data_IF_568498860896
#
_entry.id   IF_568498860896
#
_cell.length_a   1.000
_cell.length_b   1.000
_cell.length_c   1.000
_cell.angle_alpha   90.00
_cell.angle_beta   90.00
_cell.angle_gamma   90.00
#
_symmetry.space_group_name_H-M   'P 1'
#
loop_
_entity.id
_entity.type
_entity.pdbx_description
1 polymer ?
#
# COMPACT_ATOMS: atom_id res chain seq x y z
N UNK A 1 45.42 -39.78 14.84
CA UNK A 1 45.09 -39.45 13.77
C UNK A 1 43.72 -38.94 14.54
N UNK A 2 43.23 -37.64 14.74
CA UNK A 2 43.91 -36.43 13.87
C UNK A 2 43.59 -35.69 14.35
N UNK A 3 44.92 -34.57 14.56
CA UNK A 3 44.39 -32.97 15.19
C UNK A 3 43.48 -32.23 14.24
N UNK A 4 42.51 -31.56 14.46
CA UNK A 4 42.67 -30.06 13.57
C UNK A 4 42.46 -28.76 14.28
N UNK A 5 43.19 -28.07 14.06
CA UNK A 5 43.41 -26.89 14.30
C UNK A 5 42.50 -25.56 15.00
N UNK A 6 42.49 -25.08 15.69
CA UNK A 6 41.96 -23.53 15.75
C UNK A 6 42.52 -22.76 14.82
N UNK A 7 42.04 -21.87 14.37
CA UNK A 7 42.33 -20.40 13.72
C UNK A 7 42.02 -19.26 14.23
N UNK A 8 42.37 -18.73 15.08
CA UNK A 8 42.56 -17.13 15.71
C UNK A 8 42.31 -16.07 14.44
N UNK A 9 41.50 -15.49 14.22
CA UNK A 9 40.68 -14.19 13.11
C UNK A 9 40.93 -12.82 13.98
N UNK A 10 42.03 -12.34 13.68
CA UNK A 10 42.35 -11.12 14.58
C UNK A 10 41.11 -9.65 13.96
N UNK A 11 40.40 -9.05 14.60
CA UNK A 11 39.82 -7.91 14.82
C UNK A 11 40.62 -6.59 14.40
N UNK A 12 40.53 -6.11 12.93
CA UNK A 12 40.73 -4.59 12.73
C UNK A 12 39.93 -3.46 13.01
N UNK A 13 39.98 -3.02 13.78
CA UNK A 13 38.97 -1.42 13.90
C UNK A 13 39.82 -0.64 13.30
N UNK A 14 38.90 0.18 12.56
CA UNK A 14 39.28 1.18 12.13
C UNK A 14 37.95 2.38 12.43
N UNK A 15 38.36 3.43 13.16
CA UNK A 15 37.10 4.44 13.43
C UNK A 15 37.49 5.89 12.31
N UNK A 16 36.86 7.07 11.77
CA UNK A 16 36.55 7.69 11.18
C UNK A 16 35.80 8.82 11.80
N UNK A 17 36.97 9.56 13.10
CA UNK A 17 35.74 11.02 13.25
C UNK A 17 36.81 12.04 12.17
N UNK A 18 35.70 12.99 12.31
CA UNK A 18 35.83 14.12 11.09
C UNK A 18 37.01 15.01 11.30
N UNK A 19 36.90 16.04 10.21
CA UNK A 19 37.23 17.25 10.05
C UNK A 19 36.95 17.90 8.91
N UNK A 20 35.54 18.99 9.29
CA UNK A 20 35.26 19.58 7.98
C UNK A 20 36.57 21.09 8.13
N UNK A 21 36.96 21.23 7.00
CA UNK A 21 37.78 22.56 7.21
C UNK A 21 37.62 23.17 5.80
N UNK A 22 37.43 24.65 5.40
CA UNK A 22 37.01 25.05 5.01
C UNK A 22 38.27 26.15 4.15
N UNK A 23 38.11 26.27 3.24
CA UNK A 23 39.22 26.98 2.22
C UNK A 23 38.48 27.48 0.48
N UNK A 24 38.48 28.38 1.03
CA UNK A 24 38.29 29.51 -0.49
C UNK A 24 39.60 29.63 -0.94
N UNK A 25 39.68 29.65 -2.42
CA UNK A 25 39.40 30.81 -3.10
C UNK A 25 39.30 31.10 -4.61
N UNK A 26 38.47 31.71 -4.61
CA UNK A 26 38.73 32.90 -5.92
C UNK A 26 39.15 32.37 -7.31
N UNK A 27 38.02 32.72 -8.52
CA UNK A 27 38.39 33.64 -9.66
C UNK A 27 39.59 33.47 -10.48
N UNK A 28 38.87 33.07 -12.04
CA UNK A 28 39.11 33.67 -13.23
C UNK A 28 38.81 32.50 -14.36
N UNK A 29 37.92 32.93 -15.30
CA UNK A 29 37.86 33.67 -16.42
C UNK A 29 38.46 33.22 -17.73
N UNK A 30 37.73 32.94 -18.96
CA UNK A 30 37.88 32.92 -20.18
C UNK A 30 38.08 30.94 -20.75
N UNK A 31 37.59 30.73 -21.50
CA UNK A 31 37.15 31.19 -22.29
C UNK A 31 38.09 30.14 -23.49
N UNK A 32 37.35 29.47 -24.73
CA UNK A 32 38.15 29.08 -25.98
C UNK A 32 37.84 27.84 -26.16
N UNK A 33 37.06 27.49 -27.15
CA UNK A 33 37.15 26.16 -28.46
C UNK A 33 38.26 25.99 -28.27
N UNK A 34 38.73 24.36 -28.55
CA UNK A 34 39.52 23.62 -29.60
C UNK A 34 38.92 22.34 -29.41
N UNK A 35 38.96 22.21 -31.14
CA UNK A 35 38.70 20.66 -31.89
C UNK A 35 39.96 19.89 -31.68
N UNK A 36 39.82 18.79 -31.64
CA UNK A 36 40.20 17.38 -31.71
C UNK A 36 39.85 15.75 -32.29
N UNK A 37 40.30 15.61 -33.25
CA UNK A 37 40.00 14.79 -33.82
C UNK A 37 41.15 13.44 -33.27
N UNK A 38 40.34 12.23 -33.53
CA UNK A 38 41.78 11.12 -33.20
C UNK A 38 40.82 9.50 -33.73
N UNK A 39 40.88 9.01 -34.88
CA UNK A 39 40.69 7.92 -35.02
C UNK A 39 41.69 7.20 -34.77
N UNK A 40 40.91 5.70 -33.80
CA UNK A 40 42.07 4.42 -34.65
C UNK A 40 41.26 3.28 -34.53
N UNK A 41 41.29 2.08 -35.39
CA UNK A 41 40.97 1.11 -35.72
C UNK A 41 41.57 -0.52 -34.53
N UNK A 42 41.29 -1.33 -34.91
CA UNK A 42 41.11 -2.37 -34.10
C UNK A 42 40.69 -3.35 -34.49
N UNK A 43 40.70 -4.16 -36.03
CA UNK A 43 39.90 -5.34 -36.30
C UNK A 43 40.84 -6.56 -36.24
N UNK A 44 40.35 -7.59 -36.24
CA UNK A 44 41.29 -8.95 -36.42
C UNK A 44 40.56 -10.06 -36.90
N UNK A 45 41.22 -10.53 -37.86
CA UNK A 45 40.39 -11.35 -39.04
C UNK A 45 40.10 -12.69 -38.69
N UNK A 46 38.84 -13.40 -39.16
CA UNK A 46 38.31 -14.63 -39.68
C UNK A 46 39.03 -15.55 -40.15
N UNK A 47 38.65 -17.13 -39.92
CA UNK A 47 38.53 -17.87 -40.63
C UNK A 47 36.92 -19.24 -40.26
N UNK A 48 36.79 -19.00 -42.06
CA UNK A 48 35.75 -20.12 -42.40
C UNK A 48 35.72 -21.22 -42.35
N UNK A 49 34.77 -21.93 -42.11
CA UNK A 49 34.42 -23.61 -43.14
C UNK A 49 32.80 -23.62 -42.76
N UNK A 50 32.23 -23.33 -43.91
CA UNK A 50 30.54 -24.00 -44.47
C UNK A 50 31.03 -25.45 -45.48
N UNK A 51 30.20 -25.85 -44.90
CA UNK A 51 29.30 -26.74 -45.94
C UNK A 51 27.34 -26.92 -45.81
N UNK A 52 27.03 -26.71 -46.67
CA UNK A 52 25.91 -26.93 -46.98
C UNK A 52 26.12 -27.75 -48.45
N UNK A 53 24.93 -28.56 -48.57
CA UNK A 53 23.81 -28.22 -49.90
C UNK A 53 22.52 -28.84 -49.44
N UNK A 54 21.46 -28.61 -49.38
CA UNK A 54 20.10 -28.60 -50.33
C UNK A 54 19.47 -29.71 -50.70
N UNK A 55 18.92 -30.12 -50.62
CA UNK A 55 17.45 -30.13 -51.61
C UNK A 55 16.01 -30.99 -51.78
N UNK A 56 15.31 -30.46 -52.06
CA UNK A 56 14.00 -31.15 -52.77
C UNK A 56 12.49 -31.67 -51.56
N UNK A 57 11.63 -31.72 -51.59
CA UNK A 57 10.86 -31.24 -52.15
C UNK A 57 9.18 -32.04 -51.72
N UNK A 58 8.44 -31.28 -51.75
CA UNK A 58 6.83 -31.48 -51.61
C UNK A 58 6.43 -32.71 -51.54
N UNK A 59 4.93 -32.86 -50.87
CA UNK A 59 3.88 -33.53 -51.28
C UNK A 59 3.19 -32.67 -50.12
N UNK A 60 1.55 -32.24 -50.33
CA UNK A 60 0.54 -32.58 -49.73
C UNK A 60 -0.22 -33.50 -49.63
N UNK A 61 -1.14 -33.38 -48.37
CA UNK A 61 -2.82 -33.64 -48.17
C UNK A 61 -3.20 -33.78 -47.00
N UNK A 62 -4.30 -33.05 -46.37
CA UNK A 62 -5.36 -33.50 -45.95
C UNK A 62 -5.88 -34.42 -44.83
N UNK A 63 -6.71 -34.16 -43.75
CA UNK A 63 -7.78 -34.08 -43.59
C UNK A 63 -8.10 -33.19 -42.14
N UNK A 64 -9.08 -32.85 -42.13
CA UNK A 64 -10.73 -32.80 -41.61
C UNK A 64 -10.82 -33.26 -40.98
N UNK A 65 -11.19 -33.09 -39.22
CA UNK A 65 -12.85 -33.26 -38.89
C UNK A 65 -13.02 -32.06 -37.82
N UNK A 66 -14.23 -31.42 -37.98
CA UNK A 66 -14.81 -30.67 -37.30
C UNK A 66 -15.86 -31.74 -36.33
N UNK A 67 -15.98 -31.16 -35.08
CA UNK A 67 -18.07 -30.88 -35.00
C UNK A 67 -17.83 -29.66 -34.03
N UNK A 68 -19.10 -28.63 -34.49
CA UNK A 68 -19.67 -27.93 -33.88
C UNK A 68 -20.43 -27.98 -32.86
N UNK A 69 -21.22 -27.47 -31.79
CA UNK A 69 -22.03 -26.70 -31.20
C UNK A 69 -22.72 -25.66 -30.30
N UNK A 70 -22.86 -24.43 -30.76
CA UNK A 70 -23.54 -23.61 -29.64
C UNK A 70 -24.36 -22.94 -30.77
N UNK A 71 -25.88 -23.24 -29.63
CA UNK A 71 -27.03 -22.68 -29.74
C UNK A 71 -27.06 -21.14 -29.81
N UNK A 72 -27.76 -20.11 -30.60
CA UNK A 72 -28.58 -19.18 -29.76
C UNK A 72 -29.97 -19.39 -30.09
N UNK A 73 -30.27 -18.48 -28.73
CA UNK A 73 -31.82 -17.97 -28.54
C UNK A 73 -31.90 -16.76 -28.07
N UNK A 74 -33.27 -16.10 -28.49
CA UNK A 74 -33.98 -14.22 -28.75
C UNK A 74 -33.95 -13.89 -26.84
N UNK A 75 -33.92 -12.52 -26.96
CA UNK A 75 -34.26 -12.12 -26.25
C UNK A 75 -35.68 -11.47 -25.36
N UNK A 76 -36.08 -10.75 -25.01
CA UNK A 76 -37.61 -10.15 -24.47
C UNK A 76 -37.13 -9.29 -23.01
N UNK A 77 -38.16 -8.30 -23.25
CA UNK A 77 -38.04 -7.03 -23.28
C UNK A 77 -39.06 -6.55 -21.93
N UNK A 78 -38.90 -5.69 -20.46
CA UNK A 78 -39.94 -4.79 -19.96
C UNK A 78 -39.24 -3.87 -18.89
N UNK A 79 -39.28 -2.52 -18.61
CA UNK A 79 -40.32 -1.64 -18.77
C UNK A 79 -41.01 -1.53 -17.31
N UNK A 80 -41.00 -0.37 -16.60
CA UNK A 80 -41.76 0.35 -15.65
C UNK A 80 -41.89 0.40 -14.64
N UNK A 81 -41.71 1.48 -13.87
CA UNK A 81 -42.74 2.12 -12.31
C UNK A 81 -42.46 1.76 -11.71
N UNK A 82 -42.71 2.64 -10.22
CA UNK A 82 -43.11 3.89 -9.87
C UNK A 82 -43.16 4.20 -8.31
N UNK A 83 -43.08 4.84 -8.12
CA UNK A 83 -43.84 5.70 -6.38
C UNK A 83 -43.91 4.42 -5.34
N UNK A 84 -43.17 4.98 -4.32
CA UNK A 84 -43.16 6.60 -3.33
C UNK A 84 -44.55 6.42 -2.16
N UNK A 85 -44.08 6.52 -0.75
CA UNK A 85 -44.67 6.98 0.34
C UNK A 85 -46.06 6.14 1.09
N UNK A 86 -46.16 6.59 2.18
CA UNK A 86 -46.71 7.47 3.03
C UNK A 86 -46.49 6.80 4.73
N UNK A 87 -46.03 7.64 5.33
CA UNK A 87 -46.39 8.27 7.08
C UNK A 87 -47.38 8.77 6.97
N UNK A 88 -48.10 7.96 8.45
CA UNK A 88 -49.16 9.02 9.05
C UNK A 88 -49.08 8.46 10.56
N UNK A 89 -49.26 9.25 11.34
CA UNK A 89 -49.26 9.84 13.16
C UNK A 89 -50.62 10.13 12.94
N UNK A 90 -51.07 10.02 14.63
CA UNK A 90 -52.20 10.69 15.34
C UNK A 90 -53.13 9.48 15.09
N UNK A 91 -54.21 9.46 16.19
CA UNK A 91 -54.55 10.57 17.21
C UNK A 91 -54.97 9.85 18.19
N UNK A 92 -55.18 10.68 19.47
CA UNK A 92 -56.03 10.92 20.99
C UNK A 92 -57.27 10.19 21.12
N UNK A 93 -57.96 9.55 22.33
CA UNK A 93 -58.71 10.52 23.09
C UNK A 93 -58.61 9.65 24.98
N UNK A 94 -59.37 10.57 25.73
CA UNK A 94 -59.10 10.29 26.91
C UNK A 94 -60.34 9.64 27.79
N UNK A 95 -60.16 8.98 28.72
CA UNK A 95 -61.49 9.38 30.08
C UNK A 95 -60.71 8.86 31.51
N UNK A 96 -60.81 9.76 32.14
CA UNK A 96 -60.81 9.40 33.80
C UNK A 96 -61.48 8.90 34.69
N UNK A 97 -60.53 8.71 36.10
CA UNK A 97 -61.61 8.27 37.11
C UNK A 97 -61.55 6.55 37.26
N UNK A 98 -61.28 6.02 38.57
CA UNK A 98 -61.63 6.29 40.06
C UNK A 98 -60.21 5.97 40.99
N UNK A 99 -60.56 6.19 42.20
CA UNK A 99 -59.11 5.80 43.48
C UNK A 99 -59.38 4.52 43.65
N UNK A 100 -58.59 3.26 44.00
CA UNK A 100 -58.68 3.15 45.60
C UNK A 100 -57.15 2.93 45.98
N UNK A 101 -56.88 4.01 46.60
CA UNK A 101 -55.56 3.31 47.50
C UNK A 101 -55.46 1.50 48.38
N UNK A 102 -54.51 1.11 47.79
CA UNK A 102 -53.80 0.68 49.16
C UNK A 102 -52.57 0.55 49.38
N UNK A 103 -52.17 1.38 50.73
CA UNK A 103 -50.73 1.37 51.19
C UNK A 103 -49.99 0.15 50.70
N UNK A 104 -48.97 -0.21 49.91
CA UNK A 104 -48.38 -1.28 49.68
C UNK A 104 -46.79 -0.37 49.46
N UNK A 105 -46.28 -0.31 51.04
CA UNK A 105 -44.81 0.03 50.92
C UNK A 105 -43.64 -0.59 49.99
N UNK A 106 -42.73 -0.27 49.12
CA UNK A 106 -41.71 -1.21 48.95
C UNK A 106 -41.71 -1.75 48.01
N UNK A 107 -41.45 -1.48 46.49
CA UNK A 107 -40.11 -1.63 45.76
C UNK A 107 -40.51 -1.11 45.08
N UNK A 108 -39.82 -0.04 44.72
CA UNK A 108 -39.39 1.09 43.99
C UNK A 108 -38.17 -0.06 42.97
N UNK A 109 -38.85 -0.34 42.15
CA UNK A 109 -37.33 -0.90 40.97
C UNK A 109 -36.48 0.14 40.30
N UNK A 110 -35.67 0.51 41.63
CA UNK A 110 -34.52 0.64 41.23
C UNK A 110 -33.54 0.07 41.05
N UNK A 111 -33.27 -0.35 39.75
CA UNK A 111 -32.36 -1.45 39.72
C UNK A 111 -30.62 -1.27 40.26
N UNK A 112 -31.00 -2.04 41.33
CA UNK A 112 -29.79 -1.93 42.29
C UNK A 112 -29.61 -2.84 41.57
N UNK A 113 -28.28 -3.55 40.88
CA UNK A 113 -27.69 -4.34 39.76
C UNK A 113 -28.06 -5.85 40.51
N UNK A 114 -28.66 -6.68 40.23
CA UNK A 114 -28.56 -8.40 40.57
C UNK A 114 -27.11 -8.08 40.68
N UNK A 115 -26.63 -9.13 41.83
CA UNK A 115 -25.10 -9.63 41.62
C UNK A 115 -25.33 -11.26 40.59
N UNK A 116 -26.13 -11.20 39.34
CA UNK A 116 -26.19 -12.55 38.50
C UNK A 116 -26.33 -11.50 37.44
N UNK A 117 -26.36 -10.10 37.40
CA UNK A 117 -26.05 -9.74 36.00
C UNK A 117 -25.14 -9.38 35.56
N UNK A 118 -25.01 -9.31 34.11
CA UNK A 118 -24.18 -9.78 33.24
C UNK A 118 -24.59 -9.24 31.70
N UNK A 119 -24.22 -7.75 31.85
CA UNK A 119 -25.12 -6.58 31.13
C UNK A 119 -24.48 -6.92 29.37
N UNK A 120 -23.28 -7.11 28.93
CA UNK A 120 -22.84 -7.69 27.55
C UNK A 120 -23.08 -8.78 27.02
N UNK A 121 -23.26 -9.80 28.34
CA UNK A 121 -23.27 -11.33 27.88
C UNK A 121 -21.98 -11.49 27.32
N UNK A 122 -20.59 -11.48 28.35
CA UNK A 122 -19.76 -11.93 27.98
C UNK A 122 -18.94 -13.19 29.04
N UNK A 123 -20.09 -13.39 29.38
CA UNK A 123 -19.94 -14.42 30.75
C UNK A 123 -19.54 -13.92 31.77
N UNK A 124 -18.70 -12.74 32.16
CA UNK A 124 -18.33 -12.50 33.45
C UNK A 124 -19.39 -11.51 33.72
N UNK A 125 -19.92 -11.36 35.38
CA UNK A 125 -20.74 -10.40 36.02
C UNK A 125 -20.19 -9.50 36.23
N UNK A 126 -20.99 -8.26 36.17
CA UNK A 126 -21.30 -7.01 36.27
C UNK A 126 -20.26 -6.61 37.44
N UNK A 127 -20.36 -7.33 38.43
CA UNK A 127 -19.79 -7.20 40.17
C UNK A 127 -18.16 -7.91 40.24
N UNK A 128 -17.79 -8.39 38.65
CA UNK A 128 -16.58 -9.08 38.72
C UNK A 128 -15.72 -8.57 37.43
N UNK A 129 -16.43 -7.31 36.54
CA UNK A 129 -16.64 -7.29 35.08
C UNK A 129 -15.64 -5.74 35.35
N UNK A 130 -14.94 -5.63 34.72
CA UNK A 130 -13.87 -4.64 34.41
C UNK A 130 -14.41 -3.78 33.23
N UNK A 131 -14.88 -4.08 32.28
CA UNK A 131 -15.83 -3.76 31.27
C UNK A 131 -17.61 -3.70 31.33
N UNK A 132 -18.36 -3.19 32.26
CA UNK A 132 -19.85 -3.93 31.85
C UNK A 132 -20.49 -3.06 31.05
N UNK A 133 -20.44 -2.80 30.17
CA UNK A 133 -21.29 -2.60 28.94
C UNK A 133 -20.40 -3.04 27.21
N UNK A 134 -18.92 -3.48 27.78
CA UNK A 134 -18.20 -3.43 26.41
C UNK A 134 -17.70 -5.01 26.86
N UNK A 135 -18.15 -6.12 25.97
CA UNK A 135 -17.61 -7.73 26.38
C UNK A 135 -16.30 -8.06 26.16
N UNK A 136 -15.33 -8.38 27.15
CA UNK A 136 -14.67 -8.83 27.68
C UNK A 136 -14.26 -10.09 28.09
N UNK A 137 -14.57 -11.01 27.74
CA UNK A 137 -14.60 -12.58 28.44
C UNK A 137 -12.96 -12.62 29.42
N UNK A 138 -11.92 -12.40 28.77
CA UNK A 138 -10.58 -12.42 29.46
C UNK A 138 -10.62 -11.18 30.65
N UNK A 139 -10.98 -10.69 30.81
CA UNK A 139 -10.87 -9.52 31.60
C UNK A 139 -9.48 -8.85 31.79
N UNK A 140 -8.76 -8.68 31.04
CA UNK A 140 -7.47 -7.79 30.50
C UNK A 140 -7.64 -6.38 30.89
N UNK A 141 -6.46 -6.38 32.21
CA UNK A 141 -6.47 -4.80 32.09
C UNK A 141 -5.10 -4.67 32.60
N UNK A 142 -4.43 -3.70 31.87
CA UNK A 142 -3.10 -3.68 31.44
C UNK A 142 -2.58 -2.81 32.55
N UNK A 143 -2.27 -1.59 33.28
CA UNK A 143 -2.35 -1.15 33.85
C UNK A 143 -2.96 -1.21 35.54
N UNK A 144 -4.06 -2.00 35.32
CA UNK A 144 -3.99 -2.60 37.07
C UNK A 144 -4.52 -1.09 37.54
N UNK A 145 -5.93 -0.63 36.82
CA UNK A 145 -6.73 0.84 37.36
C UNK A 145 -8.34 0.00 37.87
N UNK A 146 -8.56 -1.05 37.34
CA UNK A 146 -9.63 -1.83 37.76
C UNK A 146 -10.79 -1.53 36.49
N UNK A 147 -10.27 -1.04 34.89
CA UNK A 147 -11.03 -0.32 33.69
C UNK A 147 -10.29 -1.80 32.89
N UNK A 148 -11.22 -1.79 31.94
CA UNK A 148 -10.07 -3.27 31.16
C UNK A 148 -10.09 -2.57 30.05
N UNK A 149 -8.88 -3.38 29.14
CA UNK A 149 -8.22 -2.66 28.40
C UNK A 149 -9.21 -2.49 27.19
N UNK A 150 -10.51 -2.90 26.86
CA UNK A 150 -11.28 -2.53 25.65
C UNK A 150 -12.88 -1.27 25.77
N UNK A 151 -12.50 -1.05 27.19
CA UNK A 151 -12.82 0.04 27.77
C UNK A 151 -12.62 0.78 28.15
N UNK A 152 -10.88 0.98 28.11
CA UNK A 152 -10.27 2.42 28.77
C UNK A 152 -10.00 3.44 27.73
N UNK A 153 -9.32 4.13 27.92
CA UNK A 153 -9.46 5.71 27.55
C UNK A 153 -7.86 6.18 27.55
N UNK A 154 -7.33 5.68 28.27
CA UNK A 154 -5.94 6.05 28.25
C UNK A 154 -5.10 5.36 27.33
N UNK A 155 -4.27 5.85 26.57
CA UNK A 155 -2.94 4.82 25.98
C UNK A 155 -2.20 5.03 26.80
N UNK A 156 -1.18 3.51 27.05
CA UNK A 156 -0.33 2.77 28.04
C UNK A 156 0.68 2.59 27.13
N UNK A 157 1.96 3.66 26.82
CA UNK A 157 3.34 2.77 26.91
C UNK A 157 3.89 3.03 27.93
N UNK A 158 4.81 1.82 28.71
CA UNK A 158 5.42 1.98 29.72
C UNK A 158 6.72 1.77 29.47
N UNK A 159 7.09 1.24 28.22
CA UNK A 159 8.43 0.93 27.60
C UNK A 159 8.43 -1.01 27.94
N UNK A 160 7.12 -1.32 28.37
CA UNK A 160 7.04 -2.98 28.34
C UNK A 160 5.90 -3.40 27.16
N UNK A 161 4.73 -2.58 27.97
CA UNK A 161 3.59 -2.79 26.80
C UNK A 161 3.36 -1.51 26.41
N UNK A 162 2.13 -1.76 25.41
CA UNK A 162 1.48 -0.79 25.00
C UNK A 162 0.26 -0.72 24.70
N UNK A 163 -0.71 -0.21 24.94
CA UNK A 163 -2.05 -0.05 24.91
C UNK A 163 -2.79 1.22 24.38
N UNK A 164 -3.30 1.04 22.90
CA UNK A 164 -3.66 1.93 22.13
C UNK A 164 -5.51 1.40 22.48
N UNK A 165 -6.10 2.52 23.03
CA UNK A 165 -7.35 2.02 23.03
C UNK A 165 -8.12 2.64 22.06
N UNK A 166 -9.40 2.65 21.77
CA UNK A 166 -10.79 2.51 20.84
C UNK A 166 -10.67 4.14 20.55
N UNK A 167 -10.58 5.03 19.61
CA UNK A 167 -11.13 6.21 19.06
C UNK A 167 -9.77 7.02 19.34
N UNK A 168 -8.72 6.22 19.68
CA UNK A 168 -7.70 7.24 20.03
C UNK A 168 -6.54 6.44 18.84
N UNK A 169 -5.74 7.61 18.91
CA UNK A 169 -4.32 7.89 17.96
C UNK A 169 -2.85 7.36 18.56
N UNK A 170 -2.28 6.91 17.80
CA UNK A 170 -0.15 6.70 18.63
C UNK A 170 0.39 6.51 17.43
N UNK A 171 1.27 7.25 17.32
CA UNK A 171 2.45 7.18 16.24
C UNK A 171 3.10 6.15 16.74
N UNK A 172 3.91 5.62 15.78
CA UNK A 172 5.17 5.14 15.98
C UNK A 172 6.11 5.24 14.72
N UNK A 173 7.53 4.96 15.37
CA UNK A 173 8.08 4.98 14.13
C UNK A 173 9.49 4.27 14.17
N UNK A 174 10.08 3.53 13.12
CA UNK A 174 11.21 2.67 13.13
C UNK A 174 11.13 1.74 13.83
N UNK A 175 11.86 1.35 14.63
CA UNK A 175 12.05 0.31 15.61
C UNK A 175 11.63 0.18 16.93
N UNK A 176 10.03 -0.23 17.32
CA UNK A 176 9.92 -0.46 18.23
C UNK A 176 9.74 -1.70 19.17
N UNK A 177 10.25 -1.80 20.34
CA UNK A 177 10.35 -2.94 21.15
C UNK A 177 9.66 -2.60 22.71
N UNK A 178 8.80 -3.74 22.64
CA UNK A 178 8.13 -3.69 24.09
C UNK A 178 8.44 -5.69 24.35
N UNK A 179 8.73 -5.19 25.72
CA UNK A 179 8.92 -6.80 26.31
C UNK A 179 7.82 -7.66 26.84
N UNK A 180 6.74 -7.12 26.92
CA UNK A 180 5.68 -7.70 26.88
C UNK A 180 4.51 -7.51 25.61
N UNK A 181 3.44 -7.03 25.67
CA UNK A 181 2.20 -6.96 25.04
C UNK A 181 2.05 -5.86 24.35
N UNK A 182 1.51 -5.86 22.85
CA UNK A 182 1.21 -4.90 21.91
C UNK A 182 -0.40 -5.00 21.61
N UNK A 183 -1.18 -4.09 22.22
CA UNK A 183 -3.01 -4.18 22.22
C UNK A 183 -3.25 -3.00 20.99
N UNK A 184 -3.98 -2.86 20.20
CA UNK A 184 -3.96 -1.76 19.34
C UNK A 184 -6.21 -2.04 19.19
N UNK A 185 -6.70 -1.25 19.67
CA UNK A 185 -8.23 -1.05 19.61
C UNK A 185 -8.03 0.02 19.06
N UNK A 186 -7.20 0.65 19.15
CA UNK A 186 -6.90 2.71 18.32
C UNK A 186 -6.47 2.33 16.98
N UNK A 187 -6.03 3.41 16.38
CA UNK A 187 -5.13 3.48 15.46
C UNK A 187 -3.53 3.94 15.48
N UNK A 188 -2.52 2.82 15.38
CA UNK A 188 -1.50 3.20 15.02
C UNK A 188 -1.23 3.67 14.09
N UNK A 189 -0.49 4.52 14.13
CA UNK A 189 0.28 5.25 12.68
C UNK A 189 1.25 5.33 12.45
N UNK A 190 2.25 4.90 11.19
CA UNK A 190 3.51 4.66 11.24
C UNK A 190 3.72 5.57 10.29
N UNK A 191 4.50 6.80 11.39
CA UNK A 191 4.74 8.11 11.12
C UNK A 191 6.10 8.42 10.22
N UNK A 192 5.62 8.95 8.97
CA UNK A 192 6.18 9.45 7.66
C UNK A 192 7.79 10.37 8.47
N UNK A 193 8.71 10.34 8.60
CA UNK A 193 9.72 10.96 8.57
C UNK A 193 10.29 11.56 6.91
N UNK A 194 10.14 13.35 7.67
CA UNK A 194 10.30 13.99 6.16
C UNK A 194 11.81 13.57 5.71
N UNK A 195 11.89 13.63 4.08
CA UNK A 195 13.38 14.35 3.26
C UNK A 195 13.82 12.82 3.51
N UNK A 196 13.99 12.08 4.32
CA UNK A 196 13.99 10.18 3.93
C UNK A 196 12.70 9.22 3.50
N UNK A 197 12.05 9.85 4.65
CA UNK A 197 10.47 8.78 3.82
C UNK A 197 10.40 7.86 4.79
N UNK A 198 10.54 7.78 5.58
CA UNK A 198 10.71 6.30 6.80
C UNK A 198 9.34 6.18 6.96
N UNK A 199 8.23 5.96 6.46
CA UNK A 199 6.75 5.05 6.91
C UNK A 199 7.11 3.41 7.19
N UNK A 200 8.55 3.12 7.76
CA UNK A 200 8.77 2.21 8.16
C UNK A 200 8.28 1.27 9.26
N UNK A 201 7.95 0.43 9.57
CA UNK A 201 8.09 -0.08 11.57
C UNK A 201 8.26 -1.43 11.32
N UNK A 202 8.91 -1.66 12.29
CA UNK A 202 9.20 -3.08 13.26
C UNK A 202 8.74 -3.24 14.44
N UNK A 203 8.05 -3.37 14.71
CA UNK A 203 7.26 -3.52 16.25
C UNK A 203 7.46 -5.22 16.66
N UNK A 204 8.70 -5.48 17.53
CA UNK A 204 8.47 -6.35 18.68
C UNK A 204 7.98 -6.34 19.74
N UNK A 205 7.60 -7.77 20.52
CA UNK A 205 6.72 -7.72 21.17
C UNK A 205 6.70 -9.60 21.99
N UNK A 206 5.94 -9.89 22.57
CA UNK A 206 5.88 -11.07 23.43
C UNK A 206 4.55 -11.42 22.61
N UNK A 207 3.79 -10.84 22.47
CA UNK A 207 2.26 -10.89 22.13
C UNK A 207 1.96 -9.75 21.11
N UNK A 208 1.15 -9.80 19.92
CA UNK A 208 0.82 -8.49 19.75
C UNK A 208 -1.10 -8.74 19.10
N UNK A 209 -1.88 -7.76 19.57
CA UNK A 209 -2.89 -7.34 19.10
C UNK A 209 -3.19 -6.25 18.37
N UNK A 210 -4.41 -7.05 17.24
CA UNK A 210 -4.71 -6.01 16.86
C UNK A 210 -6.40 -6.04 16.41
N UNK A 211 -6.91 -5.91 17.44
CA UNK A 211 -8.15 -6.04 17.89
C UNK A 211 -9.19 -5.57 16.87
N UNK A 212 -10.50 -5.89 16.89
CA UNK A 212 -11.36 -5.21 16.11
C UNK A 212 -11.45 -4.23 16.10
N UNK A 213 -11.71 -3.09 14.92
CA UNK A 213 -11.71 -1.67 15.12
C UNK A 213 -10.47 -1.54 15.17
N UNK A 214 -9.54 -1.68 15.43
CA UNK A 214 -7.98 -1.32 15.57
C UNK A 214 -7.36 -1.92 14.51
N UNK A 215 -6.05 -0.87 14.39
CA UNK A 215 -5.85 -0.41 12.55
C UNK A 215 -4.51 -0.09 12.98
N UNK A 216 -3.58 -0.92 12.28
CA UNK A 216 -2.04 -0.39 12.23
C UNK A 216 -1.79 0.22 10.62
N UNK A 217 -1.26 1.77 10.47
CA UNK A 217 -1.61 2.49 9.04
C UNK A 217 -0.14 3.28 9.04
N UNK A 218 0.70 2.49 7.77
CA UNK A 218 1.14 2.69 6.63
C UNK A 218 0.99 2.81 5.86
N UNK A 219 -0.30 3.59 5.19
CA UNK A 219 -0.59 3.80 4.25
C UNK A 219 -0.52 5.22 3.33
N UNK A 220 0.01 5.40 2.56
CA UNK A 220 1.02 6.00 1.35
C UNK A 220 2.16 6.73 2.52
N UNK A 221 2.58 5.12 2.82
CA UNK A 221 3.99 5.38 3.99
C UNK A 221 5.69 5.45 3.07
N UNK A 222 5.18 5.03 2.17
CA UNK A 222 6.23 4.67 1.38
C UNK A 222 7.14 5.72 0.70
N UNK A 223 8.10 5.27 -0.52
CA UNK A 223 8.85 6.58 -1.48
C UNK A 223 7.68 7.87 -1.93
N UNK A 224 8.21 8.78 -2.14
CA UNK A 224 7.19 9.62 -2.80
C UNK A 224 6.84 9.67 -4.16
N UNK A 225 5.47 10.32 -4.39
CA UNK A 225 5.48 10.15 -6.15
C UNK A 225 6.28 11.35 -6.56
N UNK A 226 6.61 11.02 -7.96
CA UNK A 226 6.85 12.25 -8.94
C UNK A 226 6.20 13.58 -8.78
N UNK A 227 6.96 14.52 -8.93
CA UNK A 227 6.73 15.71 -8.59
C UNK A 227 6.06 16.63 -9.98
N UNK A 228 5.27 17.49 -10.54
CA UNK A 228 5.11 18.50 -11.49
C UNK A 228 6.70 19.06 -12.22
N UNK A 229 7.01 18.74 -13.07
CA UNK A 229 8.20 19.44 -14.04
C UNK A 229 8.08 21.06 -14.15
N UNK A 230 9.23 22.04 -14.22
CA UNK A 230 9.06 23.12 -14.82
C UNK A 230 9.27 23.39 -15.91
N UNK A 231 8.69 23.58 -16.47
CA UNK A 231 9.45 23.41 -18.10
C UNK A 231 9.98 22.24 -19.23
N UNK A 232 9.79 21.15 -18.38
CA UNK A 232 9.67 19.69 -18.41
C UNK A 232 8.25 18.65 -18.38
N UNK A 233 8.76 17.37 -18.84
CA UNK A 233 7.36 16.50 -18.79
C UNK A 233 7.54 16.59 -16.62
N UNK A 234 6.51 15.38 -16.50
CA UNK A 234 6.41 14.50 -15.44
C UNK A 234 7.78 13.88 -14.51
N UNK A 235 8.35 14.79 -13.56
CA UNK A 235 9.01 13.87 -13.00
C UNK A 235 8.81 12.49 -12.73
N UNK A 236 10.27 11.74 -12.52
CA UNK A 236 9.55 10.36 -12.20
C UNK A 236 9.36 9.84 -10.15
N UNK A 237 8.89 9.57 -10.18
CA UNK A 237 8.58 8.63 -8.71
C UNK A 237 10.11 8.28 -8.23
N UNK A 238 10.25 8.37 -6.80
CA UNK A 238 11.20 8.31 -5.70
C UNK A 238 11.01 6.19 -5.16
N UNK A 239 12.54 6.43 -4.89
CA UNK A 239 12.45 4.33 -5.02
C UNK A 239 12.91 3.23 -5.69
N UNK A 240 13.25 2.21 -4.89
CA UNK A 240 13.26 1.04 -6.15
C UNK A 240 12.12 0.72 -7.01
N UNK A 241 12.36 0.83 -8.76
CA UNK A 241 10.86 0.35 -9.28
C UNK A 241 10.07 1.87 -9.28
N UNK A 242 10.38 3.22 -8.96
CA UNK A 242 9.84 4.15 -9.21
C UNK A 242 9.60 4.06 -10.84
N UNK A 243 8.29 4.45 -11.22
CA UNK A 243 8.15 4.47 -12.96
C UNK A 243 8.58 6.30 -12.98
N UNK A 244 8.16 6.06 -14.01
CA UNK A 244 9.01 7.18 -15.50
C UNK A 244 7.62 8.75 -15.64
N UNK A 245 7.66 9.61 -15.44
CA UNK A 245 6.39 10.61 -15.59
C UNK A 245 6.47 10.73 -16.44
N UNK A 246 5.31 11.36 -17.49
CA UNK A 246 4.81 11.24 -19.02
C UNK A 246 5.64 12.44 -19.23
N UNK A 247 6.01 12.42 -21.01
CA UNK A 247 6.61 13.46 -21.66
C UNK A 247 5.41 14.90 -21.25
N UNK A 248 6.05 16.24 -22.05
CA UNK A 248 4.93 17.10 -22.51
C UNK A 248 4.66 17.07 -23.71
N UNK A 249 3.42 17.61 -24.07
CA UNK A 249 2.49 17.73 -25.00
C UNK A 249 2.58 18.64 -25.45
N UNK A 250 2.17 18.52 -26.81
CA UNK A 250 2.48 19.71 -27.85
C UNK A 250 0.82 20.21 -28.03
N UNK A 251 0.15 19.47 -27.85
CA UNK A 251 -1.48 19.54 -27.43
C UNK A 251 -1.55 19.32 -26.22
N UNK A 252 -1.51 17.75 -25.61
CA UNK A 252 -1.94 16.84 -24.36
C UNK A 252 -0.59 16.27 -23.66
N UNK A 253 -0.67 16.77 -22.64
CA UNK A 253 0.43 15.85 -21.59
C UNK A 253 0.37 14.63 -21.65
N UNK A 254 1.29 14.15 -21.28
CA UNK A 254 0.90 12.07 -21.14
C UNK A 254 0.93 11.87 -19.31
N UNK A 255 -0.10 10.85 -19.37
CA UNK A 255 0.11 10.54 -17.94
C UNK A 255 0.91 9.81 -17.22
N UNK A 256 1.24 10.04 -16.12
CA UNK A 256 2.20 9.50 -15.20
C UNK A 256 2.18 7.65 -15.17
N UNK A 257 3.04 6.83 -15.04
CA UNK A 257 2.76 5.37 -14.54
C UNK A 257 3.18 5.05 -13.59
N UNK A 258 2.29 3.96 -13.00
CA UNK A 258 1.89 3.32 -11.51
C UNK A 258 3.27 3.01 -11.58
N UNK A 259 3.78 2.98 -9.81
CA UNK A 259 4.81 2.62 -9.43
C UNK A 259 4.74 1.07 -9.50
N UNK A 260 6.44 0.72 -9.26
CA UNK A 260 5.91 -0.67 -9.05
C UNK A 260 7.02 -1.72 -7.96
N UNK A 261 6.20 -2.35 -7.05
CA UNK A 261 6.65 -3.16 -5.61
C UNK A 261 5.85 -4.40 -5.67
N UNK A 262 6.24 -5.36 -5.83
CA UNK A 262 5.96 -7.13 -5.61
C UNK A 262 4.74 -7.19 -7.37
N UNK A 263 4.29 -6.40 -8.05
CA UNK A 263 3.98 -6.14 -8.63
C UNK A 263 4.52 -5.07 -10.13
N UNK A 264 4.27 -5.59 -11.73
CA UNK A 264 4.41 -4.34 -12.36
C UNK A 264 3.33 -2.66 -12.16
N UNK A 265 3.82 -1.67 -12.13
CA UNK A 265 3.13 -0.72 -12.62
C UNK A 265 2.23 -0.31 -13.65
N UNK A 266 1.21 -0.23 -13.72
CA UNK A 266 0.19 0.00 -14.97
C UNK A 266 0.98 1.35 -16.04
N UNK A 267 0.92 1.32 -17.16
CA UNK A 267 0.82 2.20 -18.11
C UNK A 267 -0.55 3.08 -18.36
N UNK A 268 -0.23 4.54 -19.00
CA UNK A 268 -0.82 5.04 -19.53
C UNK A 268 -1.05 4.55 -21.06
N UNK A 269 -2.45 4.84 -21.45
CA UNK A 269 -2.62 4.00 -22.73
C UNK A 269 -1.65 3.92 -24.25
N UNK A 270 -1.23 3.15 -24.64
CA UNK A 270 -0.64 3.26 -25.91
C UNK A 270 -1.05 3.57 -27.53
N UNK A 271 -2.50 3.46 -27.22
CA UNK A 271 -2.81 4.38 -28.74
C UNK A 271 -2.06 5.53 -29.26
N UNK A 272 -1.90 6.21 -28.53
CA UNK A 272 -1.17 7.45 -29.35
C UNK A 272 -0.08 7.91 -28.46
N UNK A 273 1.03 6.74 -28.14
CA UNK A 273 2.35 6.77 -28.39
C UNK A 273 2.61 6.94 -29.43
N UNK A 274 3.89 7.76 -29.58
CA UNK A 274 4.77 8.04 -30.88
C UNK A 274 5.84 7.60 -31.04
N UNK A 275 6.77 7.23 -29.73
CA UNK A 275 7.99 6.43 -29.77
C UNK A 275 7.81 5.86 -27.77
N UNK A 276 8.28 4.69 -27.59
CA UNK A 276 8.77 4.30 -26.56
C UNK A 276 9.98 4.94 -25.97
N UNK A 277 10.19 5.90 -25.20
CA UNK A 277 10.74 6.76 -24.13
C UNK A 277 11.64 5.64 -23.28
N UNK A 278 12.82 4.28 -23.42
CA UNK A 278 13.08 3.63 -23.03
C UNK A 278 14.41 4.19 -21.71
N UNK A 279 13.47 5.87 -21.40
CA UNK A 279 14.10 6.17 -19.64
C UNK A 279 13.22 7.58 -19.47
N UNK A 280 13.39 7.18 -17.83
CA UNK A 280 13.01 8.59 -17.30
C UNK A 280 13.71 9.46 -16.98
N UNK A 281 14.65 9.37 -18.12
CA UNK A 281 15.48 10.74 -18.64
C UNK A 281 15.15 11.44 -19.32
N UNK A 282 14.45 11.15 -20.34
CA UNK A 282 13.71 11.77 -21.79
C UNK A 282 12.51 11.81 -21.58
N UNK A 283 11.88 12.47 -20.32
CA UNK A 283 10.46 13.00 -19.83
C UNK A 283 10.44 14.53 -20.74
N UNK A 284 11.59 14.99 -21.50
CA UNK A 284 11.21 16.27 -22.08
C UNK A 284 10.84 16.42 -23.37
N UNK A 285 11.03 15.06 -24.20
CA UNK A 285 10.42 14.66 -25.46
C UNK A 285 8.70 14.63 -25.20
N UNK A 286 8.51 15.18 -26.43
CA UNK A 286 7.08 14.99 -26.36
C UNK A 286 6.39 13.87 -26.82
N UNK A 287 5.14 13.84 -26.02
CA UNK A 287 4.32 12.14 -26.29
C UNK A 287 4.63 11.07 -26.14
N UNK A 288 5.64 11.32 -24.72
CA UNK A 288 6.17 10.05 -24.71
C UNK A 288 5.60 9.30 -23.55
N UNK A 289 4.85 7.79 -23.56
CA UNK A 289 4.63 7.22 -22.31
C UNK A 289 6.12 7.15 -21.33
N UNK A 290 5.97 7.13 -20.24
CA UNK A 290 6.70 6.65 -19.10
C UNK A 290 7.17 5.30 -19.46
N UNK A 291 7.93 4.58 -18.76
CA UNK A 291 7.94 2.88 -18.88
C UNK A 291 7.36 2.67 -16.51
N UNK A 292 6.77 1.90 -16.75
CA UNK A 292 6.83 0.88 -15.21
C UNK A 292 8.30 0.89 -14.68
N UNK A 293 8.20 0.73 -14.04
CA UNK A 293 9.58 0.57 -12.76
C UNK A 293 9.93 -0.68 -13.08
N UNK A 294 11.13 -1.50 -12.85
CA UNK A 294 11.16 -2.96 -12.56
C UNK A 294 10.89 -3.58 -11.30
N UNK A 295 10.08 -4.78 -11.37
CA UNK A 295 9.56 -5.16 -9.80
C UNK A 295 10.86 -5.45 -9.19
N UNK A 296 10.75 -4.82 -7.39
CA UNK A 296 11.72 -5.45 -6.32
C UNK A 296 11.29 -5.75 -5.64
N UNK A 297 12.35 -6.01 -4.66
CA UNK A 297 11.90 -7.49 -3.34
C UNK A 297 11.81 -8.52 -3.59
N UNK A 298 12.10 -9.36 -2.68
CA UNK A 298 11.98 -11.16 -2.99
C UNK A 298 10.86 -11.66 -2.25
N UNK A 299 10.21 -12.67 -3.36
CA UNK A 299 9.05 -13.49 -2.79
C UNK A 299 9.77 -14.17 -1.59
N UNK A 300 11.00 -14.68 -1.14
CA UNK A 300 12.05 -15.69 -0.32
C UNK A 300 12.24 -14.60 0.33
N UNK A 301 12.93 -14.80 1.96
CA UNK A 301 13.48 -14.11 2.80
C UNK A 301 12.79 -13.62 3.60
N UNK A 302 13.96 -12.25 4.39
CA UNK A 302 12.98 -11.92 5.33
C UNK A 302 12.84 -10.06 5.24
N UNK A 303 13.48 -9.69 3.99
CA UNK A 303 13.21 -8.87 3.60
C UNK A 303 11.45 -7.87 3.36
N UNK A 304 11.65 -6.66 3.57
CA UNK A 304 10.21 -6.13 3.65
C UNK A 304 11.04 -4.75 2.91
N UNK A 305 9.83 -3.95 1.93
CA UNK A 305 10.43 -2.59 1.89
C UNK A 305 9.03 -1.95 1.50
N UNK A 306 9.43 -0.88 1.50
CA UNK A 306 8.25 0.45 1.22
C UNK A 306 8.10 0.34 0.16
N UNK A 307 6.82 0.46 -0.20
CA UNK A 307 6.39 0.92 -1.92
C UNK A 307 7.35 2.01 -2.30
N UNK A 308 6.93 2.27 -4.00
CA UNK A 308 7.57 3.50 -4.44
C UNK A 308 6.40 4.16 -5.05
N UNK A 309 7.31 5.37 -5.52
CA UNK A 309 6.02 6.64 -6.21
C UNK A 309 5.98 5.77 -7.03
N UNK A 310 5.02 7.03 -7.68
CA UNK A 310 4.38 6.71 -9.01
C UNK A 310 4.67 7.86 -9.51
N UNK A 311 5.16 7.97 -11.02
CA UNK A 311 5.71 9.57 -12.08
C UNK A 311 4.19 10.12 -11.73
N UNK A 312 5.12 11.75 -11.65
CA UNK A 312 3.96 12.33 -12.53
C UNK A 312 3.49 12.55 -14.07
N UNK A 313 2.46 13.62 -14.25
CA UNK A 313 1.99 13.68 -15.66
C UNK A 313 2.42 14.66 -15.96
N UNK A 314 3.01 15.11 -17.72
CA UNK A 314 3.71 15.94 -18.50
C UNK A 314 2.86 16.81 -18.33
N UNK A 315 3.34 18.04 -18.23
CA UNK A 315 2.89 19.41 -18.20
C UNK A 315 1.96 19.58 -19.91
N UNK A 316 0.53 20.02 -20.28
CA UNK A 316 0.10 20.55 -21.17
C UNK A 316 1.07 21.90 -21.87
N UNK A 317 0.96 22.24 -23.77
CA UNK A 317 1.63 23.44 -23.92
C UNK A 317 1.01 24.45 -23.68
N UNK A 318 2.05 25.21 -23.11
CA UNK A 318 1.80 26.88 -22.70
C UNK A 318 1.19 26.58 -21.39
N UNK A 319 1.05 25.25 -20.43
CA UNK A 319 0.97 25.69 -19.17
C UNK A 319 2.24 24.89 -18.34
N UNK A 320 2.72 25.91 -17.21
CA UNK A 320 3.82 25.44 -16.87
C UNK A 320 3.02 25.08 -15.64
N UNK A 321 3.25 23.66 -14.66
CA UNK A 321 3.09 22.94 -13.60
C UNK A 321 1.51 22.46 -13.64
N UNK A 322 1.35 21.97 -14.80
CA UNK A 322 -0.08 21.11 -15.17
C UNK A 322 0.13 19.75 -15.12
N UNK A 323 -0.72 18.91 -15.07
CA UNK A 323 -0.63 17.27 -14.80
C UNK A 323 -0.46 17.00 -13.33
N UNK A 324 -0.99 16.16 -12.90
CA UNK A 324 -1.30 15.10 -11.68
C UNK A 324 0.38 14.95 -11.12
N UNK A 325 0.39 14.86 -9.73
CA UNK A 325 1.45 14.43 -9.23
C UNK A 325 1.16 12.89 -9.24
N UNK A 326 2.47 11.87 -8.91
CA UNK A 326 2.72 10.86 -8.91
C UNK A 326 1.78 10.32 -7.23
N UNK A 327 1.59 9.62 -7.04
CA UNK A 327 0.92 8.86 -5.75
C UNK A 327 2.15 8.21 -5.24
N UNK A 328 2.55 8.57 -3.52
CA UNK A 328 3.48 8.13 -3.08
C UNK A 328 3.19 6.31 -2.74
N UNK A 329 4.10 5.24 -2.38
CA UNK A 329 4.02 4.38 -2.33
C UNK A 329 3.57 3.63 -0.86
N UNK A 330 3.37 2.81 -0.75
CA UNK A 330 2.59 2.19 0.89
C UNK A 330 4.48 1.95 1.90
N UNK A 331 3.71 1.90 3.02
CA UNK A 331 4.92 1.77 3.82
C UNK A 331 5.22 0.31 4.26
N UNK A 332 6.04 -0.11 5.34
CA UNK A 332 6.31 -1.28 5.78
C UNK A 332 6.38 -1.15 6.85
N UNK A 333 5.39 -2.59 7.38
CA UNK A 333 5.45 -2.97 8.61
C UNK A 333 5.57 -4.79 8.98
N UNK A 334 6.61 -4.51 10.08
CA UNK A 334 6.68 -6.08 10.36
C UNK A 334 6.77 -6.24 12.04
N UNK A 335 5.58 -7.03 12.02
CA UNK A 335 5.25 -7.36 13.27
C UNK A 335 5.91 -8.62 13.48
N UNK A 336 7.29 -8.71 14.86
CA UNK A 336 7.81 -9.87 14.80
C UNK A 336 7.32 -10.22 17.16
N UNK A 337 6.63 -11.71 17.11
CA UNK A 337 6.35 -11.79 18.44
C UNK A 337 6.95 -12.94 19.01
N UNK A 338 7.32 -13.00 19.94
CA UNK A 338 7.65 -13.85 20.82
C UNK A 338 6.60 -15.63 20.68
N UNK A 339 5.30 -15.32 21.15
CA UNK A 339 4.09 -16.25 21.54
C UNK A 339 3.66 -16.04 20.41
N UNK A 340 3.19 -14.87 19.71
CA UNK A 340 2.05 -14.82 19.57
C UNK A 340 1.57 -13.35 18.31
N UNK A 341 0.33 -13.66 17.18
CA UNK A 341 0.08 -12.18 16.52
C UNK A 341 -0.75 -12.57 16.40
N UNK A 342 -1.85 -11.86 16.55
CA UNK A 342 -3.37 -12.11 16.18
C UNK A 342 -4.20 -10.83 15.83
N UNK A 343 -4.49 -10.92 14.57
CA UNK A 343 -5.25 -9.99 13.60
C UNK A 343 -6.35 -9.66 13.50
N UNK A 344 -7.90 -9.23 14.34
CA UNK A 344 -9.09 -9.54 14.13
C UNK A 344 -9.18 -7.49 13.87
N UNK A 345 -8.20 -6.54 13.79
CA UNK A 345 -8.45 -5.45 13.08
C UNK A 345 -7.64 -5.36 11.69
N UNK A 346 -7.31 -3.90 11.24
CA UNK A 346 -6.58 -3.93 9.97
C UNK A 346 -5.50 -3.82 9.90
N UNK A 347 -4.88 -4.27 9.35
CA UNK A 347 -2.92 -3.71 8.60
C UNK A 347 -2.95 -3.17 7.78
N UNK A 348 -2.59 -1.88 7.38
CA UNK A 348 -2.30 -1.59 6.54
C UNK A 348 -1.25 -0.36 5.91
N UNK A 349 -0.83 -1.07 4.54
CA UNK A 349 0.39 -0.26 4.00
C UNK A 349 0.18 -0.07 2.63
N UNK A 350 -0.84 0.49 1.96
CA UNK A 350 -1.38 0.55 0.75
C UNK A 350 -0.70 1.69 0.42
N UNK A 351 -0.44 1.54 -1.16
CA UNK A 351 -0.27 2.80 -1.95
C UNK A 351 -1.48 3.65 -2.31
N UNK A 352 -0.89 5.24 -2.79
CA UNK A 352 -1.48 6.27 -2.70
C UNK A 352 -1.87 6.57 -3.94
N UNK A 353 -3.37 6.95 -4.25
CA UNK A 353 -3.91 7.16 -5.48
C UNK A 353 -3.75 8.62 -5.72
N UNK A 354 -3.17 8.90 -6.76
CA UNK A 354 -2.75 10.69 -6.87
C UNK A 354 -4.04 11.23 -6.67
N UNK A 355 -3.76 12.84 -6.49
CA UNK A 355 -4.86 13.64 -6.44
C UNK A 355 -5.30 13.99 -8.00
N UNK A 356 -6.17 14.41 -8.66
CA UNK A 356 -6.64 15.07 -9.80
C UNK A 356 -5.69 15.79 -9.76
N UNK A 357 -5.00 16.70 -11.34
CA UNK A 357 -4.70 18.17 -11.32
C UNK A 357 -6.34 19.54 -11.49
N UNK A 358 -5.79 19.93 -10.36
CA UNK A 358 -6.67 21.10 -10.45
C UNK A 358 -6.18 22.39 -10.94
N UNK A 359 -4.99 22.65 -11.09
CA UNK A 359 -4.31 23.38 -12.19
C UNK A 359 -5.43 24.13 -12.72
N UNK A 360 -6.25 23.80 -13.65
CA UNK A 360 -7.27 24.43 -14.39
C UNK A 360 -6.51 24.77 -15.82
N UNK A 361 -5.07 24.25 -16.22
CA UNK A 361 -4.38 24.50 -17.16
C UNK A 361 -4.38 23.20 -18.48
N UNK A 362 -4.80 23.68 -19.97
CA UNK A 362 -4.27 22.62 -20.59
C UNK A 362 -5.54 21.47 -20.12
N UNK A 363 -4.79 20.67 -20.72
CA UNK A 363 -5.36 18.98 -20.07
C UNK A 363 -5.60 17.77 -19.10
N UNK A 364 -4.65 18.40 -18.25
CA UNK A 364 -4.48 18.18 -16.92
C UNK A 364 -4.85 16.11 -17.19
N UNK A 365 -3.66 15.89 -17.49
CA UNK A 365 -3.41 14.18 -17.32
C UNK A 365 -3.06 13.83 -15.77
N UNK A 366 -3.91 13.06 -15.79
CA UNK A 366 -3.28 12.26 -14.15
C UNK A 366 -2.20 11.46 -14.21
N UNK A 367 -1.65 11.69 -12.45
CA UNK A 367 -0.58 11.06 -12.61
C UNK A 367 -0.69 9.72 -12.20
N UNK A 368 0.68 8.89 -12.06
CA UNK A 368 0.24 7.12 -11.53
C UNK A 368 0.68 7.13 -10.38
N UNK A 369 -0.45 5.84 -10.14
CA UNK A 369 -0.21 5.62 -8.56
C UNK A 369 1.21 4.83 -8.20
N UNK A 370 1.37 4.94 -6.60
CA UNK A 370 1.98 4.48 -5.62
C UNK A 370 1.89 3.06 -5.85
N UNK A 371 3.21 2.46 -5.83
CA UNK A 371 2.87 0.60 -5.40
C UNK A 371 2.14 0.74 -4.07
N UNK A 372 1.59 -0.68 -3.37
CA UNK A 372 1.48 -1.16 -2.36
C UNK A 372 2.95 -1.40 -1.72
N UNK A 373 2.86 -1.42 -0.20
CA UNK A 373 4.44 -1.70 0.77
C UNK A 373 4.21 -3.03 1.09
N UNK A 374 4.87 -2.89 2.39
CA UNK A 374 5.49 -4.64 2.52
C UNK A 374 4.88 -4.62 4.11
N UNK A 375 4.48 -5.74 3.88
CA UNK A 375 4.00 -6.43 5.43
C UNK A 375 4.78 -8.08 5.72
N UNK A 376 5.25 -7.96 7.11
CA UNK A 376 5.78 -8.91 7.34
C UNK A 376 5.04 -9.40 9.18
N UNK A 377 4.99 -11.12 8.97
CA UNK A 377 4.59 -11.14 10.88
C UNK A 377 5.33 -12.56 11.10
N UNK A 378 6.09 -12.53 12.13
CA UNK A 378 6.48 -13.37 11.93
C UNK A 378 6.52 -13.61 14.04
N UNK A 379 6.24 -15.10 13.86
CA UNK A 379 5.72 -15.39 15.39
C UNK A 379 5.20 -16.93 15.55
N UNK A 380 5.77 -17.14 16.23
CA UNK A 380 5.32 -19.12 16.85
C UNK A 380 3.96 -19.24 16.27
N UNK A 381 2.98 -18.50 16.82
CA UNK A 381 1.67 -18.77 16.33
C UNK A 381 0.79 -17.41 15.71
N UNK A 382 0.62 -17.20 14.49
CA UNK A 382 -0.22 -16.29 14.03
C UNK A 382 -1.44 -16.61 14.06
N UNK A 383 -2.82 -15.38 14.70
CA UNK A 383 -4.15 -16.06 14.71
C UNK A 383 -4.96 -14.43 13.83
N UNK A 384 -6.03 -15.09 14.08
CA UNK A 384 -6.80 -13.78 13.37
C UNK A 384 -8.45 -14.27 12.85
N UNK A 385 -9.40 -13.94 13.40
CA UNK A 385 -10.78 -13.97 13.09
C UNK A 385 -10.84 -13.75 11.09
N UNK A 386 -12.03 -13.91 10.74
CA UNK A 386 -13.07 -13.59 9.57
C UNK A 386 -12.40 -12.31 9.16
N UNK A 387 -12.91 -11.51 10.08
CA UNK A 387 -13.07 -9.76 10.11
C UNK A 387 -11.59 -8.79 9.98
N UNK A 388 -10.20 -9.53 10.28
CA UNK A 388 -9.04 -9.02 10.10
C UNK A 388 -8.75 -9.37 8.64
N UNK A 389 -7.88 -8.30 8.45
CA UNK A 389 -7.58 -7.92 7.11
C UNK A 389 -6.07 -7.05 7.41
N UNK A 390 -5.62 -7.84 5.99
CA UNK A 390 -4.17 -7.54 5.99
C UNK A 390 -4.00 -6.80 4.21
N UNK A 391 -3.89 -5.56 3.95
CA UNK A 391 -3.85 -4.62 3.03
C UNK A 391 -2.81 -3.55 2.65
N UNK A 392 -2.23 -4.96 1.34
CA UNK A 392 -0.55 -4.21 0.29
C UNK A 392 -1.39 -3.60 -0.86
N UNK A 393 -2.47 -2.66 -1.22
CA UNK A 393 -2.88 -2.52 -2.79
C UNK A 393 -1.67 -1.35 -2.86
N UNK A 394 -1.70 -1.71 -4.25
CA UNK A 394 -1.20 -0.50 -5.34
C UNK A 394 -2.44 0.26 -5.51
N UNK A 395 -1.83 1.80 -5.17
CA UNK A 395 -2.67 2.98 -5.48
C UNK A 395 -3.41 3.08 -6.90
N UNK A 396 -4.54 3.66 -6.88
CA UNK A 396 -5.23 3.73 -8.23
C UNK A 396 -4.72 4.86 -9.23
N UNK A 397 -4.45 4.84 -10.43
CA UNK A 397 -4.09 6.12 -11.17
C UNK A 397 -4.72 7.40 -11.00
N UNK A 398 -4.42 8.52 -10.84
CA UNK A 398 -4.78 9.80 -11.51
C UNK A 398 -6.23 10.16 -12.08
N UNK A 399 -7.37 10.33 -11.61
CA UNK A 399 -8.19 10.68 -12.37
C UNK A 399 -7.89 12.21 -13.74
N UNK A 400 -8.08 12.21 -14.55
CA UNK A 400 -8.00 13.07 -15.71
C UNK A 400 -9.40 13.69 -16.16
N UNK A 401 -9.69 15.37 -15.20
CA UNK A 401 -10.49 15.79 -15.55
C UNK A 401 -10.51 16.56 -17.00
N UNK A 402 -9.30 16.31 -18.05
CA UNK A 402 -9.40 16.75 -19.75
C UNK A 402 -9.89 18.25 -19.38
N UNK A 403 -9.94 18.78 -20.74
CA UNK A 403 -9.90 19.91 -20.65
C UNK A 403 -11.13 20.87 -20.82
N UNK A 404 -12.05 22.04 -20.84
CA UNK A 404 -13.42 22.27 -21.46
C UNK A 404 -14.14 22.18 -22.41
N UNK A 405 -13.02 22.05 -23.00
CA UNK A 405 -13.26 22.28 -24.62
C UNK A 405 -13.81 21.27 -25.66
N UNK A 406 -12.59 20.27 -25.72
CA UNK A 406 -12.11 19.32 -26.19
C UNK A 406 -12.14 17.52 -26.07
N UNK A 407 -12.28 17.78 -24.52
CA UNK A 407 -12.50 16.30 -24.12
C UNK A 407 -11.51 14.95 -23.83
N UNK A 408 -10.40 16.04 -24.41
CA UNK A 408 -8.95 14.99 -24.45
C UNK A 408 -8.54 14.77 -22.88
N UNK A 409 -8.10 13.81 -22.08
CA UNK A 409 -7.34 13.49 -20.71
C UNK A 409 -6.83 12.17 -21.07
N UNK A 410 -5.95 11.89 -20.24
CA UNK A 410 -5.15 10.96 -20.19
C UNK A 410 -5.20 10.29 -18.62
N UNK A 411 -5.63 9.17 -18.02
CA UNK A 411 -5.69 8.60 -16.88
C UNK A 411 -4.86 8.47 -16.25
N UNK A 412 -3.77 8.21 -15.57
CA UNK A 412 -2.85 7.83 -14.80
C UNK A 412 -2.45 6.21 -14.81
N UNK A 413 -1.44 5.61 -15.21
CA UNK A 413 -1.37 4.08 -14.44
C UNK A 413 -1.37 3.58 -13.12
N UNK A 414 -2.08 3.03 -12.55
CA UNK A 414 -2.35 1.85 -11.39
C UNK A 414 -0.82 1.71 -11.01
N UNK A 415 -0.51 1.92 -9.29
CA UNK A 415 0.39 1.19 -8.79
C UNK A 415 0.45 -0.44 -8.91
N UNK A 416 1.52 -1.06 -8.80
CA UNK A 416 1.81 -2.76 -8.46
C UNK A 416 1.48 -2.85 -7.23
N UNK A 417 0.48 -3.80 -6.77
CA UNK A 417 0.30 -4.21 -5.39
C UNK A 417 1.52 -5.12 -4.66
N UNK A 418 1.74 -4.77 -3.42
CA UNK A 418 3.21 -4.80 -2.84
C UNK A 418 3.34 -6.47 -2.41
N UNK A 419 3.55 -6.41 -0.78
CA UNK A 419 3.94 -8.06 -0.61
C UNK A 419 3.80 -8.48 0.44
N UNK A 420 3.24 -9.46 1.02
CA UNK A 420 2.56 -10.16 2.25
C UNK A 420 3.35 -11.32 2.74
N UNK A 421 3.97 -11.28 3.43
CA UNK A 421 5.02 -12.43 4.06
C UNK A 421 4.44 -13.05 5.76
N UNK A 422 3.98 -14.37 5.73
CA UNK A 422 3.37 -14.65 7.48
C UNK A 422 4.75 -15.77 7.48
N UNK A 423 5.58 -15.35 8.99
CA UNK A 423 6.27 -16.64 9.10
C UNK A 423 6.05 -17.18 10.18
N UNK A 424 5.45 -18.57 10.33
CA UNK A 424 4.23 -19.47 11.14
C UNK A 424 4.30 -21.12 11.10
N UNK A 425 4.85 -21.58 12.47
CA UNK A 425 4.85 -22.85 12.08
C UNK A 425 3.43 -23.16 12.94
N UNK A 426 2.09 -22.33 13.41
CA UNK A 426 0.89 -22.08 13.59
C UNK A 426 0.28 -20.97 12.97
N UNK A 427 -0.12 -20.89 12.02
CA UNK A 427 -0.84 -20.36 11.76
C UNK A 427 -2.71 -20.33 11.50
N UNK A 428 -3.38 -20.08 12.01
CA UNK A 428 -4.60 -20.48 11.73
C UNK A 428 -5.34 -19.07 11.42
N UNK A 429 -4.85 -17.80 11.00
CA UNK A 429 -5.42 -16.99 10.56
C UNK A 429 -6.43 -17.00 9.23
N UNK A 430 -7.06 -16.68 9.41
CA UNK A 430 -8.97 -16.84 8.82
C UNK A 430 -9.17 -15.31 8.19
N UNK A 431 -8.52 -14.28 8.33
CA UNK A 431 -8.73 -13.18 7.56
C UNK A 431 -8.65 -12.72 6.08
N UNK A 432 -8.90 -11.64 5.78
CA UNK A 432 -8.39 -11.45 4.00
C UNK A 432 -6.89 -10.77 3.85
N UNK A 433 -6.27 -11.02 2.60
CA UNK A 433 -4.95 -10.64 2.33
C UNK A 433 -5.22 -9.98 1.17
N UNK A 434 -5.08 -8.83 0.93
CA UNK A 434 -4.99 -8.09 -0.34
C UNK A 434 -3.62 -7.72 -1.00
N UNK A 435 -3.24 -7.78 -1.99
CA UNK A 435 -2.34 -7.26 -2.74
C UNK A 435 -2.42 -7.16 -3.79
N UNK A 436 -3.80 -6.61 -4.42
CA UNK A 436 -4.06 -6.55 -5.60
C UNK A 436 -3.21 -5.17 -6.10
N UNK A 437 -2.84 -4.56 -7.53
CA UNK A 437 -2.83 -3.56 -8.29
C UNK A 437 -3.61 -2.94 -7.96
N UNK A 438 -3.52 -1.31 -8.00
CA UNK A 438 -3.83 -0.29 -8.00
C UNK A 438 -5.19 -0.35 -9.31
N UNK A 439 -6.18 0.07 -9.74
CA UNK A 439 -6.86 1.00 -11.13
C UNK A 439 -6.14 1.16 -12.17
N UNK A 440 -6.24 1.00 -13.06
CA UNK A 440 -5.73 2.50 -13.83
C UNK A 440 -6.67 3.85 -14.05
N UNK A 441 -6.45 5.34 -13.98
CA UNK A 441 -6.91 6.00 -14.02
C UNK A 441 -8.35 6.30 -15.19
N UNK A 442 -9.04 7.14 -14.24
CA UNK A 442 -10.12 7.49 -15.17
C UNK A 442 -10.31 8.54 -16.31
N UNK A 443 -10.47 9.17 -16.99
CA UNK A 443 -11.13 10.03 -17.74
C UNK A 443 -12.37 10.92 -17.54
N UNK A 444 -12.81 12.15 -17.96
CA UNK A 444 -13.89 12.84 -17.65
C UNK A 444 -14.84 12.18 -18.63
N UNK A 445 -14.56 12.01 -20.31
CA UNK A 445 -14.69 12.14 -21.23
C UNK A 445 -14.55 10.68 -22.17
N UNK A 446 -14.53 9.55 -21.39
CA UNK A 446 -14.27 7.86 -21.61
C UNK A 446 -15.10 7.83 -23.10
N UNK A 447 -14.39 7.75 -24.51
CA UNK A 447 -15.09 7.53 -25.50
C UNK A 447 -14.83 7.90 -26.43
N UNK A 448 -14.81 9.53 -26.54
CA UNK A 448 -14.74 10.60 -27.98
C UNK A 448 -12.92 10.60 -27.97
N UNK A 449 -12.14 11.12 -26.47
CA UNK A 449 -10.81 11.63 -26.65
C UNK A 449 -9.98 11.14 -25.29
N UNK A 450 -10.89 10.50 -24.18
CA UNK A 450 -10.44 10.37 -22.92
C UNK A 450 -9.77 8.57 -22.76
N UNK A 451 -8.48 8.75 -22.26
CA UNK A 451 -7.98 7.39 -22.78
C UNK A 451 -7.93 7.03 -21.14
N UNK A 452 -7.65 5.88 -20.77
CA UNK A 452 -7.49 5.08 -19.10
C UNK A 452 -6.68 4.55 -18.90
N UNK A 453 -5.98 4.62 -18.11
CA UNK A 453 -4.57 4.10 -17.44
C UNK A 453 -4.65 2.76 -17.35
N UNK A 454 -3.80 1.52 -17.77
CA UNK A 454 -3.71 0.20 -17.22
C UNK A 454 -3.53 0.13 -15.71
N UNK A 455 -4.37 -1.21 -15.13
CA UNK A 455 -4.25 -1.44 -13.88
C UNK A 455 -2.57 -1.74 -13.68
N UNK A 456 -2.57 -1.78 -12.19
CA UNK A 456 -1.07 -2.68 -11.94
C UNK A 456 -1.01 -3.92 -11.61
N UNK A 457 -0.06 -4.78 -11.93
CA UNK A 457 -0.35 -6.37 -11.47
C UNK A 457 -0.30 -6.42 -10.06
N UNK A 458 -0.54 -7.78 -9.90
CA UNK A 458 -0.80 -7.90 -8.58
C UNK A 458 0.45 -8.32 -7.90
N UNK A 459 0.93 -7.79 -6.57
CA UNK A 459 1.61 -8.60 -5.55
C UNK A 459 1.76 -9.62 -5.14
N UNK A 460 2.20 -9.51 -4.02
CA UNK A 460 2.45 -11.75 -3.41
C UNK A 460 2.31 -11.34 -2.10
N UNK A 461 1.99 -12.67 -1.63
CA UNK A 461 0.97 -12.92 -0.79
C UNK A 461 1.98 -14.37 -0.82
N UNK A 462 2.55 -14.60 0.36
CA UNK A 462 3.32 -16.09 1.05
C UNK A 462 3.02 -16.18 2.47
N UNK A 463 2.88 -17.63 3.30
CA UNK A 463 3.03 -18.06 4.30
C UNK A 463 4.04 -19.34 4.10
N UNK A 464 4.71 -19.02 5.50
CA UNK A 464 5.71 -19.93 5.39
C UNK A 464 5.82 -20.50 6.81
N UNK A 465 6.22 -21.91 6.79
CA UNK A 465 5.70 -22.91 8.14
C UNK A 465 7.27 -22.31 9.35
N UNK A 466 7.80 -21.58 9.22
CA UNK A 466 8.81 -21.70 10.01
C UNK A 466 9.39 -20.57 10.07
N UNK A 467 9.57 -19.91 11.79
CA UNK A 467 10.20 -18.32 11.82
C UNK A 467 11.70 -18.40 11.13
N UNK A 468 12.10 -17.62 10.68
CA UNK A 468 13.62 -17.12 9.82
C UNK A 468 14.41 -16.53 11.46
N UNK A 469 15.78 -17.12 11.46
CA UNK A 469 16.55 -17.21 12.32
C UNK A 469 17.00 -15.25 12.86
N UNK A 470 16.78 -14.97 11.91
CA UNK A 470 16.97 -13.36 11.70
C UNK A 470 16.16 -12.70 11.94
N UNK A 471 14.93 -13.15 12.36
CA UNK A 471 13.94 -12.41 13.10
C UNK A 471 13.93 -12.52 14.33
N UNK A 472 14.90 -13.35 15.09
CA UNK A 472 15.28 -13.96 16.22
C UNK A 472 15.94 -12.55 17.10
N UNK A 473 16.83 -12.21 16.25
CA UNK A 473 17.86 -10.87 16.61
C UNK A 473 17.21 -9.98 16.11
N UNK A 474 15.39 -9.78 16.07
CA UNK A 474 15.00 -8.65 16.04
C UNK A 474 13.88 -8.71 17.28
N UNK A 475 14.09 -9.31 18.07
CA UNK A 475 13.36 -9.88 19.19
C UNK A 475 14.01 -8.65 20.00
N UNK A 476 12.91 -8.01 20.62
CA UNK A 476 13.55 -7.35 22.39
C UNK A 476 14.66 -8.11 23.22
N UNK A 477 15.75 -7.16 23.34
CA UNK A 477 16.42 -8.00 24.72
C UNK A 477 16.00 -7.81 25.87
N UNK A 478 16.15 -9.13 26.70
CA UNK A 478 15.18 -9.13 27.73
C UNK A 478 16.15 -8.38 28.99
#
# INVERSE_FOLDING_TARGET
MTSVQRSVALLLTIGLAGACGDDDPANVDEGSSDSGDSSSDGSTVSTTITTDPDSSGSESSTASTDPTGSSSDDGSSSSSADSSSSSEAGESSSSEGDSSSSDDAGSSSESTGDADDDNDDDGVLDVDDNCIDIANADQSDLDVDDVGDVCDDEVIDDGTDLLIPGGTSYDLDAVACYTGSVRVYGTLHVRRISEDGSGSLTLSAATILVAEGGRIDAESGGFSGGTRGLDAGGIQGEGPGASCGGGIGEDVGQAGTGASYGGVGGVPDPAYATEDCDSCSDATVAHCIGSPGAVFGTDEGVDFERGSGGGAAGNSFGCNNSGGEGGSGGGAIALIATESVEIDGDVVADGQTPAADDSGCGYRAGGGGGSGGGVVIAAPSVLGSAIGSITVRGGDGGFSPGDAFDAWGWGGGGGGGGRVKIFSPASSFAGTVAVDGGAGGDSANIGSNGLIGSPGGAGVFATIDSVPVEYSDLICPT
#
